data_IF_142623842530
#
_entry.id   IF_142623842530
#
_cell.length_a   1.000
_cell.length_b   1.000
_cell.length_c   1.000
_cell.angle_alpha   90.00
_cell.angle_beta   90.00
_cell.angle_gamma   90.00
#
_symmetry.space_group_name_H-M   'P 1'
#
loop_
_entity.id
_entity.type
_entity.pdbx_description
1 polymer ?
#
# COMPACT_ATOMS: atom_id res chain seq x y z
N UNK A 1 9.67 3.21 -1.30
CA UNK A 1 9.29 3.37 -0.26
C UNK A 1 8.09 4.86 -0.48
N UNK A 2 7.00 4.60 0.14
CA UNK A 2 6.20 6.31 -0.40
C UNK A 2 5.61 5.68 1.20
N UNK A 3 5.79 7.29 1.45
CA UNK A 3 4.33 7.85 2.43
C UNK A 3 3.27 8.78 2.39
N UNK A 4 2.23 8.95 2.66
CA UNK A 4 1.77 9.43 2.57
C UNK A 4 0.74 10.28 3.63
N UNK A 5 0.25 11.46 3.06
CA UNK A 5 -0.80 12.31 3.81
C UNK A 5 -1.94 11.81 4.25
N UNK A 6 -2.17 12.24 5.16
CA UNK A 6 -3.91 11.49 5.87
C UNK A 6 -4.94 12.58 5.28
N UNK A 7 -4.73 12.96 4.00
CA UNK A 7 -5.65 14.35 3.60
C UNK A 7 -5.97 14.03 1.90
N UNK A 8 -6.04 15.15 1.00
CA UNK A 8 -6.23 14.77 -0.27
C UNK A 8 -5.06 14.22 -1.11
N UNK A 9 -4.08 14.80 -0.94
CA UNK A 9 -2.84 14.27 -1.36
C UNK A 9 -2.44 12.58 -1.13
N UNK A 10 -3.26 12.09 -0.58
CA UNK A 10 -2.92 10.57 -0.65
C UNK A 10 -3.31 9.83 -1.88
N UNK A 11 -3.96 9.97 -2.49
CA UNK A 11 -4.54 9.27 -4.01
C UNK A 11 -3.69 9.56 -4.68
N UNK A 12 -3.03 10.88 -4.97
CA UNK A 12 -2.20 11.25 -6.67
C UNK A 12 -0.85 10.81 -6.26
N UNK A 13 -0.58 10.64 -4.68
CA UNK A 13 1.03 10.25 -4.48
C UNK A 13 1.01 8.71 -4.44
N UNK A 14 -0.41 7.88 -4.04
CA UNK A 14 -0.29 6.40 -4.37
C UNK A 14 -0.09 6.14 -5.84
N UNK A 15 -1.30 7.01 -6.39
CA UNK A 15 -0.92 6.70 -7.97
C UNK A 15 0.37 6.50 -8.72
N UNK A 16 1.09 8.07 -8.42
CA UNK A 16 2.32 7.90 -8.81
C UNK A 16 3.66 6.88 -8.34
N UNK A 17 3.34 6.47 -7.26
CA UNK A 17 4.38 5.48 -6.45
C UNK A 17 3.63 3.86 -7.62
N UNK A 18 2.33 3.71 -7.75
CA UNK A 18 2.09 2.34 -8.27
C UNK A 18 2.41 2.21 -9.97
N UNK A 19 2.51 3.61 -10.15
CA UNK A 19 2.18 3.74 -11.50
C UNK A 19 4.04 3.92 -12.07
N UNK A 20 4.56 3.86 -11.45
CA UNK A 20 6.48 4.09 -11.68
C UNK A 20 7.15 3.41 -12.42
N UNK A 21 6.54 2.26 -12.12
CA UNK A 21 6.91 0.91 -12.73
C UNK A 21 5.67 -0.33 -12.27
N UNK A 22 6.09 -1.18 -13.20
CA UNK A 22 5.61 -2.92 -12.52
C UNK A 22 6.06 -3.90 -11.37
N UNK A 23 5.39 -3.64 -10.05
CA UNK A 23 5.93 -4.07 -8.82
C UNK A 23 5.10 -5.55 -9.47
N UNK A 24 5.99 -6.63 -8.52
CA UNK A 24 5.51 -7.95 -8.10
C UNK A 24 4.99 -7.55 -6.65
N UNK A 25 5.26 -6.84 -5.95
CA UNK A 25 4.55 -6.96 -4.57
C UNK A 25 4.42 -5.54 -4.14
N UNK A 26 2.88 -4.99 -3.45
CA UNK A 26 2.97 -3.98 -2.26
C UNK A 26 2.70 -4.02 -1.52
N UNK A 27 3.32 -4.10 0.05
CA UNK A 27 3.22 -4.12 0.93
C UNK A 27 2.52 -2.66 1.49
N UNK A 28 1.25 -3.12 2.18
CA UNK A 28 0.41 -1.57 3.19
C UNK A 28 0.80 -1.75 4.65
N UNK A 29 0.94 -0.69 5.09
CA UNK A 29 1.87 -0.48 6.65
C UNK A 29 0.89 -0.74 7.33
N UNK A 30 1.27 -0.78 8.54
CA UNK A 30 -0.15 -0.78 9.73
C UNK A 30 -0.38 0.57 9.50
N UNK A 31 0.40 1.38 9.45
CA UNK A 31 -0.22 3.46 9.75
C UNK A 31 -1.61 3.42 9.66
N UNK A 32 -1.86 3.19 8.33
CA UNK A 32 -2.98 3.56 7.98
C UNK A 32 -4.49 2.14 8.19
N UNK A 33 -3.70 0.94 8.78
CA UNK A 33 -4.78 0.01 8.62
C UNK A 33 -5.09 -0.49 10.31
N UNK A 34 -4.54 -0.01 11.07
CA UNK A 34 -4.86 -0.44 12.50
C UNK A 34 -5.67 0.94 12.94
N UNK A 35 -5.64 1.87 12.70
CA UNK A 35 -6.11 2.97 13.44
C UNK A 35 -7.87 3.38 12.47
N UNK A 36 -9.03 2.87 13.67
CA UNK A 36 -10.13 2.59 12.88
C UNK A 36 -10.75 4.12 11.98
N UNK A 37 -10.55 4.98 12.45
CA UNK A 37 -10.66 6.28 11.44
C UNK A 37 -10.03 5.82 10.12
N UNK A 38 -8.81 5.61 9.95
CA UNK A 38 -8.23 5.35 8.88
C UNK A 38 -9.08 4.22 8.00
N UNK A 39 -10.19 3.89 8.19
CA UNK A 39 -10.90 1.90 7.38
C UNK A 39 -10.77 2.71 5.81
N UNK A 40 -11.87 3.77 5.74
CA UNK A 40 -12.32 4.41 4.40
C UNK A 40 -10.34 4.60 3.51
N UNK A 41 -9.70 5.15 3.99
CA UNK A 41 -8.26 4.75 3.15
C UNK A 41 -7.57 4.09 3.10
N UNK A 42 -7.60 3.38 3.95
CA UNK A 42 -6.68 1.83 4.16
C UNK A 42 -7.84 1.23 2.45
N UNK A 43 -9.24 1.37 2.69
CA UNK A 43 -10.24 0.57 1.26
C UNK A 43 -9.45 1.45 -0.28
N UNK A 44 -9.10 2.67 0.24
CA UNK A 44 -9.04 3.21 -1.11
C UNK A 44 -7.49 2.88 -2.01
N UNK A 45 -6.73 2.53 -1.04
CA UNK A 45 -5.60 2.07 -0.92
C UNK A 45 -5.38 0.68 -1.82
N UNK A 46 -5.93 -0.44 -1.05
CA UNK A 46 -6.27 -1.31 -1.47
C UNK A 46 -6.88 -1.43 -3.15
N UNK A 47 -7.94 -0.66 -3.42
CA UNK A 47 -8.79 -0.67 -4.31
C UNK A 47 -7.61 0.17 -5.29
N UNK A 48 -6.76 0.95 -4.81
CA UNK A 48 -6.10 1.70 -6.27
C UNK A 48 -4.96 0.88 -6.60
N UNK A 49 -4.58 0.22 -5.59
CA UNK A 49 -3.25 -1.36 -5.99
C UNK A 49 -3.68 -2.04 -7.03
N UNK A 50 -5.05 -2.87 -6.61
CA UNK A 50 -5.96 -3.58 -7.73
C UNK A 50 -5.90 -2.64 -8.95
N UNK A 51 -6.37 -1.25 -9.52
CA UNK A 51 -6.62 -0.79 -10.43
C UNK A 51 -5.22 -0.28 -11.22
N UNK A 52 -3.88 0.11 -10.66
CA UNK A 52 -3.14 0.78 -11.20
C UNK A 52 -2.02 -0.14 -11.10
N UNK A 53 -2.08 -1.02 -10.32
CA UNK A 53 -0.80 -2.64 -9.72
C UNK A 53 -1.51 -4.00 -10.07
N UNK A 54 -2.74 -4.21 -11.31
CA UNK A 54 -3.36 -5.14 -10.84
C UNK A 54 -2.14 -6.26 -10.88
N UNK A 55 -1.26 -7.01 -11.38
CA UNK A 55 -0.23 -7.69 -11.50
C UNK A 55 -0.07 -7.74 -9.65
N UNK A 56 0.61 -7.08 -9.24
CA UNK A 56 0.92 -6.85 -8.13
C UNK A 56 0.35 -7.79 -6.95
N UNK A 57 0.83 -8.66 -6.22
CA UNK A 57 0.34 -8.99 -5.35
C UNK A 57 0.17 -7.70 -4.15
N UNK A 58 -0.96 -8.02 -2.30
CA UNK A 58 -0.78 -6.64 -1.75
C UNK A 58 -0.45 -7.94 -0.57
N UNK A 59 0.09 -7.36 -0.09
CA UNK A 59 0.89 -7.66 1.45
C UNK A 59 0.60 -6.81 2.73
N UNK A 60 0.63 -7.45 3.57
CA UNK A 60 0.52 -6.54 4.92
C UNK A 60 1.77 -7.02 6.12
N UNK A 61 2.26 -5.79 6.60
CA UNK A 61 3.67 -6.25 7.59
C UNK A 61 2.88 -6.55 8.68
N UNK A 62 3.29 -6.75 9.76
CA UNK A 62 3.29 -6.47 11.30
C UNK A 62 3.90 -4.63 12.01
N UNK A 63 4.76 -4.68 11.29
CA UNK A 63 5.55 -3.55 11.71
C UNK A 63 6.35 -3.14 10.65
N UNK A 64 7.59 -1.85 10.64
CA UNK A 64 8.33 -1.29 9.71
C UNK A 64 9.22 -1.88 9.84
N UNK A 65 9.51 -2.85 10.51
CA UNK A 65 11.02 -3.98 10.32
C UNK A 65 10.49 -5.62 9.38
N UNK A 66 9.28 -5.60 9.08
CA UNK A 66 9.16 -7.00 8.77
C UNK A 66 8.58 -6.87 7.26
N UNK A 67 9.03 -5.77 6.26
CA UNK A 67 8.51 -5.36 5.10
C UNK A 67 8.71 -6.09 4.32
N UNK A 68 10.38 -6.85 4.34
CA UNK A 68 10.83 -8.08 3.33
C UNK A 68 10.35 -9.15 3.50
N UNK A 69 9.90 -9.65 4.72
CA UNK A 69 9.13 -11.03 4.99
C UNK A 69 7.78 -11.00 4.30
N UNK A 70 7.24 -9.91 4.46
CA UNK A 70 5.69 -9.58 3.93
C UNK A 70 5.54 -9.60 2.52
N UNK A 71 7.03 -9.25 2.08
CA UNK A 71 6.85 -9.11 0.41
C UNK A 71 6.74 -11.00 -0.09
N UNK A 72 8.14 -11.38 0.52
CA UNK A 72 8.26 -12.70 0.15
C UNK A 72 7.33 -13.75 0.57
N UNK A 73 6.48 -13.85 1.05
CA UNK A 73 5.30 -14.46 0.84
C UNK A 73 4.73 -14.29 -0.58
N UNK A 74 4.64 -13.39 -1.44
CA UNK A 74 4.13 -13.67 -2.83
C UNK A 74 4.92 -12.85 -3.67
N UNK A 75 6.37 -13.52 -3.70
CA UNK A 75 7.32 -13.65 -4.47
C UNK A 75 7.20 -15.09 -5.20
#
# INVERSE_FOLDING_TARGET
>A
MTLIGLDESAEPTIVAALSERDWDVVVIGGGIRKPEPLLPLFEQVVNLVRRHAPKAAIAFNTSGGDSVEAAQRWL
#
